data_IF_546693726756
#
_entry.id   IF_546693726756
#
_cell.length_a   1.000
_cell.length_b   1.000
_cell.length_c   1.000
_cell.angle_alpha   90.00
_cell.angle_beta   90.00
_cell.angle_gamma   90.00
#
_symmetry.space_group_name_H-M   'P 1'
#
loop_
_entity.id
_entity.type
_entity.pdbx_description
1 polymer ?
#
# COMPACT_ATOMS: atom_id res chain seq x y z
N UNK A 1 -16.06 7.51 -11.17
CA UNK A 1 -16.91 6.26 -11.81
C UNK A 1 -16.02 4.97 -10.19
N UNK A 2 -17.03 4.01 -9.54
CA UNK A 2 -16.80 3.31 -8.30
C UNK A 2 -16.64 2.06 -9.06
N UNK A 3 -15.16 1.80 -9.51
CA UNK A 3 -14.55 0.18 -10.09
C UNK A 3 -15.15 -0.26 -9.65
N UNK A 4 -15.07 -0.91 -7.99
CA UNK A 4 -15.14 -1.89 -7.23
C UNK A 4 -16.90 -2.31 -7.26
N UNK A 5 -17.94 -1.10 -7.37
CA UNK A 5 -18.96 -1.62 -7.92
C UNK A 5 -19.37 -2.38 -8.89
N UNK A 6 -18.60 -2.03 -10.22
CA UNK A 6 -18.14 -2.64 -11.20
C UNK A 6 -17.83 -3.97 -11.44
N UNK A 7 -16.51 -4.11 -11.21
CA UNK A 7 -15.83 -5.15 -11.14
C UNK A 7 -15.57 -5.69 -9.48
N UNK A 8 -16.92 -6.05 -9.17
CA UNK A 8 -16.75 -7.82 -7.66
C UNK A 8 -16.03 -8.48 -7.84
N UNK A 9 -15.57 -8.92 -8.65
CA UNK A 9 -14.50 -9.90 -8.88
C UNK A 9 -13.22 -9.47 -8.90
N UNK A 10 -12.84 -8.65 -8.83
CA UNK A 10 -11.11 -7.62 -8.70
C UNK A 10 -11.72 -7.05 -6.67
N UNK A 11 -12.51 -6.58 -6.61
CA UNK A 11 -12.70 -6.76 -5.12
C UNK A 11 -12.50 -7.80 -4.30
N UNK A 12 -13.20 -8.80 -4.85
CA UNK A 12 -13.45 -9.91 -3.80
C UNK A 12 -11.31 -10.72 -4.01
N UNK A 13 -11.16 -10.30 -5.03
CA UNK A 13 -9.96 -10.97 -4.91
C UNK A 13 -8.72 -10.41 -3.91
N UNK A 14 -8.76 -8.95 -4.34
CA UNK A 14 -8.48 -7.85 -3.35
C UNK A 14 -8.13 -8.07 -1.71
N UNK A 15 -9.56 -8.48 -1.61
CA UNK A 15 -10.25 -8.71 -0.13
C UNK A 15 -9.39 -10.33 0.55
N UNK A 16 -9.56 -11.24 -0.30
CA UNK A 16 -8.80 -12.53 -0.13
C UNK A 16 -7.61 -11.97 0.12
N UNK A 17 -6.83 -11.64 -0.87
CA UNK A 17 -5.08 -11.14 -1.02
C UNK A 17 -4.80 -10.60 0.18
N UNK A 18 -5.40 -9.72 0.55
CA UNK A 18 -5.08 -8.69 2.07
C UNK A 18 -5.40 -9.75 3.46
N UNK A 19 -6.41 -10.26 3.75
CA UNK A 19 -6.93 -11.15 4.51
C UNK A 19 -5.94 -12.61 4.02
N UNK A 20 -5.73 -12.86 3.61
CA UNK A 20 -4.12 -13.79 3.60
C UNK A 20 -2.66 -13.31 4.01
N UNK A 21 -2.60 -12.14 3.24
CA UNK A 21 -1.43 -11.09 3.84
C UNK A 21 -1.84 -11.29 5.59
N UNK A 22 -2.76 -10.55 5.95
CA UNK A 22 -2.89 -10.04 7.35
C UNK A 22 -2.94 -11.32 8.40
N UNK A 23 -3.18 -12.32 7.62
CA UNK A 23 -3.15 -13.79 8.84
C UNK A 23 -1.70 -14.28 8.90
N UNK A 24 -0.72 -13.71 7.49
CA UNK A 24 0.28 -14.94 7.49
C UNK A 24 1.78 -13.81 7.85
N UNK A 25 1.57 -12.55 7.95
CA UNK A 25 2.62 -11.62 7.74
C UNK A 25 2.64 -10.41 9.15
N UNK A 26 3.47 -10.65 10.11
CA UNK A 26 3.44 -10.58 11.75
C UNK A 26 4.11 -8.81 11.47
N UNK A 27 4.53 -8.18 10.39
CA UNK A 27 4.93 -7.33 10.30
C UNK A 27 3.46 -6.34 10.25
N UNK A 28 2.57 -7.02 9.50
CA UNK A 28 1.04 -6.19 8.86
C UNK A 28 0.25 -6.25 10.28
N UNK A 29 0.52 -5.49 11.53
CA UNK A 29 -0.14 -5.16 12.24
C UNK A 29 -1.46 -4.39 12.50
N UNK A 30 -2.02 -3.57 11.49
CA UNK A 30 -3.42 -3.54 11.08
C UNK A 30 -3.59 -3.49 9.70
N UNK A 31 -4.65 -4.03 9.11
CA UNK A 31 -5.40 -3.64 7.46
C UNK A 31 -6.91 -3.57 7.17
N UNK A 32 -7.06 -1.95 7.08
CA UNK A 32 -8.40 -1.78 7.34
C UNK A 32 -9.20 -0.95 5.92
N UNK A 33 -9.89 -1.61 5.43
CA UNK A 33 -10.94 -1.05 4.27
C UNK A 33 -11.82 -0.03 4.74
N UNK A 34 -11.41 1.28 3.81
CA UNK A 34 -12.23 2.88 4.14
C UNK A 34 -12.32 2.96 2.57
N UNK A 35 -13.53 3.23 2.75
CA UNK A 35 -14.03 4.51 1.70
C UNK A 35 -13.99 6.36 2.23
N UNK A 36 -12.77 7.25 1.35
CA UNK A 36 -12.38 7.80 1.58
C UNK A 36 -12.99 9.03 0.10
N UNK A 37 -13.49 10.41 0.41
CA UNK A 37 -14.07 11.17 -0.38
C UNK A 37 -14.41 10.33 -1.98
N UNK A 38 -15.27 8.77 -1.44
CA UNK A 38 -15.98 8.25 -2.58
C UNK A 38 -14.70 7.26 -3.01
N UNK A 39 -14.01 7.14 -2.56
CA UNK A 39 -12.37 6.42 -2.94
C UNK A 39 -12.48 5.14 -2.40
N UNK A 40 -12.25 3.84 -2.47
CA UNK A 40 -11.64 2.80 -2.09
C UNK A 40 -10.48 2.77 -1.33
N UNK A 41 -9.97 2.64 -0.09
CA UNK A 41 -8.49 2.74 0.53
C UNK A 41 -8.69 1.17 1.03
N UNK A 42 -7.24 1.06 1.43
CA UNK A 42 -6.77 0.52 2.70
C UNK A 42 -6.05 1.22 3.42
N UNK A 43 -6.24 1.39 4.81
CA UNK A 43 -4.93 1.72 5.65
C UNK A 43 -4.29 0.94 6.70
N UNK A 44 -3.17 0.85 6.28
CA UNK A 44 -2.36 -0.16 7.23
C UNK A 44 -0.88 0.37 8.01
N UNK A 45 -0.60 -0.77 8.87
CA UNK A 45 0.10 -0.48 9.95
C UNK A 45 1.43 -1.94 9.57
N UNK A 46 2.46 -1.04 9.12
CA UNK A 46 3.36 -1.78 9.09
C UNK A 46 4.65 -1.64 9.44
N UNK A 47 4.74 -2.44 10.69
CA UNK A 47 6.47 -3.03 11.65
C UNK A 47 7.31 -2.96 11.04
N UNK A 48 8.63 -1.99 10.86
CA UNK A 48 10.01 -2.69 10.33
C UNK A 48 10.88 -2.00 11.28
N UNK A 49 11.80 -2.90 11.30
CA UNK A 49 12.73 -2.66 12.33
C UNK A 49 12.39 -1.90 13.93
N UNK A 50 11.23 -2.22 14.64
CA UNK A 50 10.90 -1.59 16.10
C UNK A 50 10.00 -0.19 15.46
N UNK A 51 9.71 -0.28 14.71
CA UNK A 51 9.46 1.44 13.70
C UNK A 51 8.10 0.72 13.46
N UNK A 52 7.03 1.49 13.73
CA UNK A 52 5.35 1.52 13.03
C UNK A 52 4.95 2.20 12.15
N UNK A 53 4.73 1.82 10.56
CA UNK A 53 4.60 3.36 9.93
C UNK A 53 3.00 3.14 9.71
N UNK A 54 2.74 3.89 9.56
CA UNK A 54 1.00 3.84 9.26
C UNK A 54 0.94 4.68 7.65
N UNK A 55 0.28 4.10 6.86
CA UNK A 55 0.27 4.28 5.52
C UNK A 55 -1.34 3.95 5.43
N UNK A 56 -1.94 4.49 4.03
CA UNK A 56 -2.83 4.53 3.35
C UNK A 56 -2.29 3.66 1.95
N UNK A 57 -3.18 2.94 0.97
CA UNK A 57 -3.30 2.89 -0.33
C UNK A 57 -4.78 3.40 -0.76
N UNK A 58 -4.56 3.78 -1.54
CA UNK A 58 -5.55 4.51 -2.30
C UNK A 58 -5.70 3.73 -3.98
N UNK A 59 -6.53 3.75 -4.29
CA UNK A 59 -7.62 3.25 -4.97
C UNK A 59 -7.99 4.06 -6.40
N UNK A 60 -7.29 4.52 -7.64
CA UNK A 60 -7.86 5.23 -8.35
C UNK A 60 -9.14 4.82 -9.00
N UNK A 61 -9.68 6.03 -9.91
CA UNK A 61 -10.84 5.30 -10.30
C UNK A 61 -10.72 4.30 -11.89
N UNK A 62 -9.54 4.62 -12.01
CA UNK A 62 -9.09 4.30 -13.27
C UNK A 62 -8.16 2.52 -13.01
N UNK A 63 -8.47 2.12 -11.68
CA UNK A 63 -7.81 0.46 -11.16
C UNK A 63 -9.11 -0.33 -11.38
N UNK A 64 -8.58 -1.22 -12.31
CA UNK A 64 -7.00 -1.76 -12.21
C UNK A 64 -6.30 -1.14 -13.07
N UNK A 65 -6.12 -0.86 -14.25
CA UNK A 65 -5.55 -0.16 -15.52
C UNK A 65 -3.72 0.85 -14.52
N UNK A 66 -4.68 0.97 -13.67
CA UNK A 66 -3.40 1.56 -13.11
C UNK A 66 -2.88 0.78 -11.39
N UNK A 67 -1.91 1.35 -10.67
CA UNK A 67 -1.76 0.79 -10.14
C UNK A 67 -2.75 1.62 -8.32
N UNK A 68 -2.93 1.11 -7.22
CA UNK A 68 -2.87 2.16 -6.06
C UNK A 68 -1.82 2.54 -5.75
N UNK A 69 -1.89 4.07 -5.18
CA UNK A 69 -1.16 4.97 -4.68
C UNK A 69 -0.68 4.61 -3.39
N UNK A 70 0.42 4.70 -3.30
CA UNK A 70 0.89 4.72 -0.95
C UNK A 70 1.24 6.13 -0.70
N UNK A 71 0.66 6.08 0.36
CA UNK A 71 0.67 7.55 0.88
C UNK A 71 0.95 6.95 2.69
N UNK A 72 1.84 7.92 3.28
CA UNK A 72 1.78 8.07 4.78
C UNK A 72 -0.07 8.90 5.08
N UNK A 73 -0.15 7.93 6.33
CA UNK A 73 -1.27 8.30 7.13
C UNK A 73 -1.33 9.64 7.59
N UNK A 74 -0.38 10.12 8.54
CA UNK A 74 0.31 11.39 9.14
C UNK A 74 1.27 12.14 7.61
N UNK A 75 1.08 13.63 7.52
CA UNK A 75 1.81 14.19 6.83
C UNK A 75 3.11 14.58 7.29
N UNK A 76 3.76 13.65 7.84
CA UNK A 76 4.86 13.29 8.80
C UNK A 76 6.04 12.56 7.42
N UNK A 77 7.52 13.06 7.22
CA UNK A 77 7.91 12.67 6.37
C UNK A 77 8.44 11.16 6.72
N UNK A 78 7.88 9.77 6.54
CA UNK A 78 8.81 8.98 6.85
C UNK A 78 9.37 8.22 5.85
N UNK A 79 10.16 8.78 4.56
CA UNK A 79 11.51 8.57 4.62
C UNK A 79 12.24 9.91 3.76
N UNK A 80 13.62 9.56 3.31
CA UNK A 80 14.28 10.12 2.44
C UNK A 80 13.97 9.86 1.09
N UNK A 81 12.85 8.73 0.62
CA UNK A 81 12.72 8.52 -0.90
C UNK A 81 11.61 9.12 -1.07
N UNK A 82 11.14 9.60 -0.66
CA UNK A 82 9.65 10.26 -0.87
C UNK A 82 10.26 11.44 -1.43
N UNK A 83 9.28 11.23 -2.74
CA UNK A 83 8.93 12.27 -4.09
C UNK A 83 8.26 13.43 -3.63
N UNK A 84 8.22 14.61 -4.08
CA UNK A 84 7.73 15.49 -4.18
C UNK A 84 6.90 15.92 -2.97
N UNK A 85 6.29 17.35 -2.60
CA UNK A 85 5.55 17.67 -1.34
C UNK A 85 4.36 16.43 -0.84
N UNK A 86 3.93 15.15 -1.20
CA UNK A 86 3.13 14.86 -1.46
C UNK A 86 3.31 13.51 -0.54
N UNK A 87 4.57 12.80 -0.42
CA UNK A 87 5.24 11.79 -0.02
C UNK A 87 5.12 10.77 -0.36
N UNK A 88 4.99 10.04 -2.20
CA UNK A 88 4.88 9.15 -2.62
C UNK A 88 6.31 8.40 -2.70
N UNK A 89 6.12 6.85 -1.81
CA UNK A 89 6.98 6.34 -2.15
C UNK A 89 7.49 5.64 -3.58
N UNK A 90 8.51 5.35 -3.05
CA UNK A 90 9.24 4.88 -4.57
C UNK A 90 9.33 3.13 -4.16
N UNK A 91 8.41 2.77 -4.80
CA UNK A 91 8.29 1.39 -4.46
C UNK A 91 8.80 0.12 -6.05
N UNK A 92 9.09 -0.73 -5.40
CA UNK A 92 9.32 -1.79 -6.32
C UNK A 92 8.21 -2.08 -7.57
N UNK A 93 7.37 -2.12 -6.83
CA UNK A 93 5.94 -2.11 -7.71
C UNK A 93 5.22 -0.89 -8.03
N UNK A 94 5.36 -0.42 -8.86
CA UNK A 94 5.11 1.23 -9.11
C UNK A 94 4.34 1.26 -10.95
N UNK A 95 4.01 2.47 -11.02
CA UNK A 95 3.47 2.49 -12.62
C UNK A 95 4.09 2.29 -13.71
N UNK A 96 5.25 2.10 -13.82
CA UNK A 96 6.58 1.34 -14.90
C UNK A 96 6.21 -0.09 -15.18
N UNK A 97 5.75 -1.04 -13.90
CA UNK A 97 6.14 -2.46 -13.89
C UNK A 97 4.68 -2.85 -13.69
N UNK A 98 3.50 -2.13 -13.32
CA UNK A 98 2.40 -2.76 -12.79
C UNK A 98 1.64 -3.47 -13.68
N UNK A 99 1.05 -4.89 -13.32
CA UNK A 99 0.63 -5.49 -13.73
C UNK A 99 -0.97 -6.07 -12.81
N UNK A 100 -2.17 -6.40 -14.29
CA UNK A 100 -3.36 -6.64 -13.55
C UNK A 100 -3.35 -7.91 -12.38
N UNK A 101 -2.35 -8.68 -12.42
CA UNK A 101 -2.42 -9.44 -11.57
C UNK A 101 -1.85 -9.44 -10.48
N UNK A 102 -1.13 -8.17 -10.04
CA UNK A 102 -0.45 -7.62 -8.36
C UNK A 102 -2.07 -7.36 -8.10
N UNK A 103 -2.15 -7.61 -6.50
CA UNK A 103 -2.82 -7.28 -6.13
C UNK A 103 -2.47 -5.80 -4.95
N UNK A 104 -3.25 -5.82 -3.64
CA UNK A 104 -2.87 -4.37 -2.69
C UNK A 104 -1.83 -5.14 -1.37
N UNK A 105 -1.88 -6.48 -1.56
CA UNK A 105 -1.38 -7.64 -0.64
C UNK A 105 -0.08 -7.19 -1.38
N UNK A 106 0.33 -7.42 -2.59
CA UNK A 106 1.62 -7.69 -3.28
C UNK A 106 2.25 -5.96 -2.92
N UNK A 107 1.56 -4.82 -3.38
CA UNK A 107 1.98 -3.49 -2.84
C UNK A 107 2.56 -3.21 -1.48
N UNK A 108 1.57 -3.80 -0.91
CA UNK A 108 2.18 -3.95 0.88
C UNK A 108 3.45 -4.65 0.90
N UNK A 109 3.48 -5.92 0.48
CA UNK A 109 4.60 -6.39 0.38
C UNK A 109 6.17 -6.22 -0.30
N UNK A 110 5.58 -4.97 -1.01
CA UNK A 110 6.85 -4.21 -1.73
C UNK A 110 7.30 -2.75 -0.94
N UNK A 111 6.18 -2.14 0.02
CA UNK A 111 6.46 -0.84 0.86
C UNK A 111 7.08 -1.74 2.46
N UNK A 112 6.10 -2.83 2.64
CA UNK A 112 7.65 -3.44 3.74
C UNK A 112 8.84 -3.50 3.13
N UNK A 113 9.34 -4.15 2.24
CA UNK A 113 10.61 -4.01 1.66
C UNK A 113 11.29 -3.04 1.70
N UNK A 114 10.51 -2.06 1.10
CA UNK A 114 11.02 -0.30 1.31
C UNK A 114 11.41 -0.12 2.35
N UNK A 115 10.71 -0.52 3.63
CA UNK A 115 10.80 0.36 4.97
C UNK A 115 12.13 -0.68 5.86
N UNK A 116 12.23 -1.36 4.77
CA UNK A 116 13.25 -2.90 5.66
C UNK A 116 14.73 -2.74 4.97
N UNK A 117 14.63 -1.96 4.16
CA UNK A 117 16.03 -1.47 3.55
C UNK A 117 16.47 -0.04 3.98
N UNK A 118 15.48 0.53 4.09
CA UNK A 118 15.88 2.38 4.34
C UNK A 118 16.63 2.09 6.27
N UNK A 119 15.71 1.50 6.77
CA UNK A 119 16.02 1.43 8.09
C UNK A 119 17.56 0.54 8.66
N UNK A 120 17.45 -0.29 7.41
CA UNK A 120 19.29 -1.00 7.25
C UNK A 120 20.02 -0.31 6.96
N UNK A 121 19.95 0.91 6.56
CA UNK A 121 21.03 2.02 6.11
C UNK A 121 21.44 3.05 7.38
N UNK A 122 20.38 2.90 8.53
CA UNK A 122 21.18 3.66 9.50
C UNK A 122 21.72 3.51 10.29
N UNK A 123 22.05 2.29 9.87
CA UNK A 123 22.98 1.63 11.28
C UNK A 123 24.31 1.80 10.75
N UNK A 124 24.81 3.15 10.55
CA UNK A 124 26.55 3.34 10.54
C UNK A 124 27.02 4.20 11.48
#
# INVERSE_FOLDING_TARGET
MLWFLQNVERLHKEKTALENLDNNAEWLTAAVWKIVEGCLCVEADILAHDHNYEIRLWFPAAYPACPPIVYPRKKERLSGHQYGRSGEFCLEIGPDNWHIDFTCADLLCSVFRLFNIINSSDSF
#
